data_IF_037077779742
#
_entry.id   IF_037077779742
#
_cell.length_a   1.000
_cell.length_b   1.000
_cell.length_c   1.000
_cell.angle_alpha   90.00
_cell.angle_beta   90.00
_cell.angle_gamma   90.00
#
_symmetry.space_group_name_H-M   'P 1'
#
loop_
_entity.id
_entity.type
_entity.pdbx_description
1 polymer ?
#
# COMPACT_ATOMS: atom_id res chain seq x y z
N UNK A 1 -9.71 1.07 1.66
CA UNK A 1 -8.43 1.18 1.77
C UNK A 1 -7.10 0.57 0.84
N UNK A 2 -7.37 -0.43 0.23
CA UNK A 2 -6.05 -1.14 -0.80
C UNK A 2 -6.61 -0.36 -2.13
N UNK A 3 -7.49 0.07 -2.36
CA UNK A 3 -7.71 1.08 -3.86
C UNK A 3 -6.88 2.18 -3.44
N UNK A 4 -6.84 3.05 -2.04
CA UNK A 4 -6.34 4.29 -1.83
C UNK A 4 -4.47 4.05 -2.10
N UNK A 5 -4.23 2.82 -1.15
CA UNK A 5 -2.35 2.93 -1.63
C UNK A 5 -2.22 2.36 -2.97
N UNK A 6 -3.24 1.77 -3.60
CA UNK A 6 -2.77 1.45 -5.00
C UNK A 6 -2.93 2.65 -5.82
N UNK A 7 -3.74 3.28 -5.63
CA UNK A 7 -4.09 4.71 -6.61
C UNK A 7 -2.94 5.26 -6.29
N UNK A 8 -2.44 5.56 -5.24
CA UNK A 8 -1.41 6.64 -4.94
C UNK A 8 0.29 6.11 -5.37
N UNK A 9 0.05 4.43 -5.44
CA UNK A 9 1.73 4.20 -6.25
C UNK A 9 1.31 4.25 -7.61
N UNK A 10 0.04 4.26 -8.22
CA UNK A 10 0.17 4.36 -9.62
C UNK A 10 0.44 6.40 -10.07
N UNK A 11 -0.30 6.70 -9.72
CA UNK A 11 -0.09 8.46 -9.15
C UNK A 11 1.07 8.93 -9.18
N UNK A 12 2.22 8.39 -8.45
CA UNK A 12 3.44 8.27 -8.42
C UNK A 12 3.92 7.79 -9.83
N UNK A 13 4.03 6.92 -9.98
CA UNK A 13 4.58 5.70 -11.10
C UNK A 13 3.83 7.05 -12.76
N UNK A 14 2.81 7.62 -12.07
CA UNK A 14 2.18 8.58 -13.77
C UNK A 14 3.01 9.44 -13.40
N UNK A 15 3.33 10.15 -12.02
CA UNK A 15 3.99 11.13 -12.54
C UNK A 15 5.70 11.81 -13.13
N UNK A 16 5.96 10.61 -13.21
CA UNK A 16 7.27 10.10 -13.76
C UNK A 16 7.71 9.38 -14.83
N UNK A 17 6.93 8.42 -15.39
CA UNK A 17 6.01 8.12 -16.90
C UNK A 17 6.27 9.17 -17.87
N UNK A 18 6.49 9.20 -18.85
CA UNK A 18 6.08 9.87 -20.51
C UNK A 18 5.24 9.30 -20.33
N UNK A 19 4.29 8.64 -20.35
CA UNK A 19 3.34 7.61 -21.38
C UNK A 19 2.53 7.06 -20.26
N UNK A 20 1.27 6.68 -20.25
CA UNK A 20 0.17 5.83 -19.69
C UNK A 20 1.08 4.31 -19.64
N UNK A 21 1.82 3.61 -20.66
CA UNK A 21 2.37 2.90 -20.67
C UNK A 21 3.34 2.47 -19.94
N UNK A 22 4.54 3.58 -19.96
CA UNK A 22 5.36 3.86 -18.87
C UNK A 22 4.82 3.61 -17.32
N UNK A 23 4.14 4.47 -17.35
CA UNK A 23 3.34 4.25 -15.87
C UNK A 23 2.86 2.95 -15.58
N UNK A 24 2.32 2.11 -16.71
CA UNK A 24 1.85 0.58 -16.15
C UNK A 24 3.06 -0.38 -15.89
N UNK A 25 3.60 -0.24 -16.59
CA UNK A 25 5.15 -0.74 -16.90
C UNK A 25 6.01 -0.68 -15.23
N UNK A 26 6.14 0.51 -14.65
CA UNK A 26 6.37 1.00 -13.50
C UNK A 26 5.51 0.62 -12.25
N UNK A 27 4.68 0.63 -12.42
CA UNK A 27 3.67 -0.16 -11.46
C UNK A 27 3.38 -1.79 -11.41
N UNK A 28 3.54 -2.16 -12.46
CA UNK A 28 3.71 -3.49 -12.68
C UNK A 28 4.20 -4.26 -11.34
N UNK A 29 5.26 -4.28 -11.09
CA UNK A 29 6.23 -4.85 -10.24
C UNK A 29 5.63 -4.46 -8.97
N UNK A 30 5.66 -3.53 -8.73
CA UNK A 30 4.49 -2.85 -7.44
C UNK A 30 3.17 -3.59 -6.88
N UNK A 31 2.45 -4.01 -8.05
CA UNK A 31 1.48 -5.04 -8.12
C UNK A 31 1.91 -6.29 -7.55
N UNK A 32 3.05 -6.87 -8.48
CA UNK A 32 3.69 -8.29 -8.09
C UNK A 32 3.65 -8.52 -7.02
N UNK A 33 4.90 -7.81 -6.16
CA UNK A 33 5.44 -7.74 -4.91
C UNK A 33 4.09 -7.99 -3.70
N UNK A 34 3.45 -6.64 -4.04
CA UNK A 34 1.76 -7.11 -3.37
C UNK A 34 0.94 -8.14 -3.47
N UNK A 35 0.51 -8.71 -4.31
CA UNK A 35 0.39 -10.38 -4.46
C UNK A 35 0.95 -11.33 -4.05
N UNK A 36 2.40 -11.14 -3.84
CA UNK A 36 3.30 -12.37 -3.21
C UNK A 36 3.02 -11.92 -1.59
N UNK A 37 3.14 -10.91 -1.07
CA UNK A 37 2.89 -10.61 0.13
C UNK A 37 1.81 -10.77 0.49
N UNK A 38 0.42 -10.86 -0.46
CA UNK A 38 -0.94 -11.76 0.16
C UNK A 38 -1.13 -13.12 0.64
N UNK A 39 -0.25 -13.65 -0.13
CA UNK A 39 -0.30 -15.13 0.18
C UNK A 39 0.37 -15.97 1.63
N UNK A 40 1.28 -15.08 2.07
CA UNK A 40 2.33 -15.16 3.55
C UNK A 40 1.26 -15.37 4.33
N UNK A 41 -0.06 -14.76 4.88
CA UNK A 41 -0.47 -15.27 6.30
C UNK A 41 -1.41 -16.50 5.36
N UNK A 42 -1.46 -17.20 4.41
CA UNK A 42 -1.62 -18.46 4.19
C UNK A 42 -0.79 -19.84 5.00
N UNK A 43 0.62 -19.42 4.92
CA UNK A 43 1.24 -20.12 5.72
C UNK A 43 1.56 -20.16 7.57
N UNK A 44 0.35 -19.71 7.74
CA UNK A 44 0.18 -19.37 9.35
C UNK A 44 -1.36 -19.56 9.71
N UNK A 45 -1.70 -20.53 10.55
CA UNK A 45 -3.18 -20.68 11.33
C UNK A 45 -3.61 -19.39 12.20
N UNK A 46 -2.48 -18.35 13.25
CA UNK A 46 -2.73 -17.60 13.55
C UNK A 46 -2.61 -16.49 13.65
N UNK A 47 -2.85 -15.65 13.85
CA UNK A 47 -2.71 -13.82 13.50
C UNK A 47 -1.78 -13.82 14.25
N UNK A 48 -0.87 -12.70 13.66
CA UNK A 48 0.68 -11.89 14.61
C UNK A 48 0.06 -11.27 15.88
N UNK A 49 0.75 -11.81 16.81
CA UNK A 49 0.77 -10.99 18.08
C UNK A 49 1.31 -9.88 18.31
N UNK A 50 2.66 -9.11 17.56
CA UNK A 50 3.07 -8.59 17.55
C UNK A 50 2.63 -6.98 16.55
N UNK A 51 2.74 -6.31 17.12
CA UNK A 51 2.31 -4.74 16.21
C UNK A 51 3.21 -4.80 15.01
N UNK A 52 4.37 -4.95 14.61
CA UNK A 52 5.12 -4.66 13.64
C UNK A 52 4.33 -5.39 12.06
N UNK A 53 4.06 -6.88 11.78
CA UNK A 53 3.41 -6.77 11.03
C UNK A 53 1.96 -6.44 10.44
N UNK A 54 1.75 -5.27 11.38
CA UNK A 54 0.26 -4.64 11.21
C UNK A 54 0.82 -3.06 10.74
N UNK A 55 2.04 -2.83 10.55
CA UNK A 55 2.90 -2.02 10.35
C UNK A 55 2.86 -2.02 8.67
N UNK A 56 2.89 -3.07 8.02
CA UNK A 56 3.64 -3.25 6.76
C UNK A 56 2.02 -3.27 5.67
N UNK A 57 2.19 -1.61 4.96
CA UNK A 57 1.69 -1.52 4.05
C UNK A 57 0.89 -3.06 3.04
N UNK A 58 -0.35 -2.62 2.76
CA UNK A 58 -0.77 -3.64 2.09
C UNK A 58 -1.20 -5.47 2.84
N UNK A 59 0.23 -5.84 3.83
CA UNK A 59 0.00 -6.97 4.65
C UNK A 59 -0.96 -6.81 5.34
N UNK A 60 -1.02 -5.54 6.22
CA UNK A 60 -1.94 -5.11 7.00
C UNK A 60 -3.45 -4.94 7.10
N UNK A 61 -3.93 -5.07 5.47
CA UNK A 61 -5.21 -5.21 5.06
C UNK A 61 -5.51 -6.93 4.88
N UNK A 62 -4.25 -7.51 4.40
CA UNK A 62 -4.63 -8.89 4.46
C UNK A 62 -5.17 -9.63 6.06
N UNK A 63 -3.91 -9.16 6.81
CA UNK A 63 -4.09 -9.75 8.50
C UNK A 63 -5.19 -9.09 9.12
N UNK A 64 -6.00 -8.13 8.54
CA UNK A 64 -7.54 -7.50 8.50
C UNK A 64 -7.62 -8.59 8.29
N UNK A 65 -8.55 -8.74 6.84
CA UNK A 65 -9.09 -9.46 6.30
C UNK A 65 -8.96 -11.26 6.84
N UNK A 66 -7.94 -11.54 7.28
CA UNK A 66 -8.10 -12.99 7.60
C UNK A 66 -8.41 -12.83 9.22
N UNK A 67 -7.81 -11.92 10.18
CA UNK A 67 -8.63 -11.83 11.44
C UNK A 67 -10.04 -11.76 11.73
N UNK A 68 -10.78 -11.11 10.44
CA UNK A 68 -12.33 -10.75 10.22
C UNK A 68 -12.83 -12.31 10.25
N UNK A 69 -12.07 -12.65 8.89
CA UNK A 69 -12.71 -14.09 8.71
C UNK A 69 -12.77 -15.41 10.10
N UNK A 70 -11.58 -15.18 10.63
CA UNK A 70 -11.10 -16.34 11.63
C UNK A 70 -11.69 -15.82 13.03
N UNK A 71 -12.80 -14.40 12.84
CA UNK A 71 -13.40 -13.74 14.19
C UNK A 71 -12.52 -13.36 15.24
N UNK A 72 -11.32 -13.25 15.12
CA UNK A 72 -10.31 -13.23 16.10
C UNK A 72 -9.56 -11.85 16.11
N UNK A 73 -10.02 -10.82 15.18
CA UNK A 73 -9.81 -9.45 15.36
C UNK A 73 -9.49 -8.73 16.38
N UNK A 74 -8.38 -8.32 17.02
CA UNK A 74 -8.50 -7.49 18.58
C UNK A 74 -8.73 -6.11 18.08
N UNK A 75 -9.63 -5.28 18.42
CA UNK A 75 -9.96 -3.98 18.76
C UNK A 75 -8.69 -2.95 17.90
N UNK A 76 -7.37 -3.47 18.91
CA UNK A 76 -6.43 -2.80 19.29
C UNK A 76 -5.55 -3.23 17.74
N UNK A 77 -5.67 -4.41 17.21
CA UNK A 77 -5.16 -4.97 15.96
C UNK A 77 -6.20 -4.04 14.75
N UNK A 78 -7.39 -3.57 14.85
CA UNK A 78 -7.74 -3.03 13.80
C UNK A 78 -7.47 -1.11 13.96
N UNK A 79 -7.30 -0.46 15.02
CA UNK A 79 -6.81 0.63 14.90
C UNK A 79 -5.33 1.05 14.43
N UNK A 80 -4.70 -0.45 14.39
CA UNK A 80 -3.32 -0.88 14.06
C UNK A 80 -3.57 -0.39 12.33
N UNK A 81 -4.17 -1.14 11.82
CA UNK A 81 -4.65 -1.50 10.18
C UNK A 81 -4.87 0.54 9.82
N UNK A 82 -6.05 0.69 10.52
CA UNK A 82 -6.26 1.89 9.93
C UNK A 82 -5.87 3.04 10.50
N UNK A 83 -4.85 3.28 11.36
CA UNK A 83 -3.69 3.97 11.88
C UNK A 83 -2.41 4.04 10.77
N UNK A 84 -2.09 3.03 10.70
CA UNK A 84 -1.18 2.80 9.62
C UNK A 84 -1.17 2.81 8.22
N UNK A 85 -2.38 2.34 7.54
CA UNK A 85 -2.85 2.96 6.36
C UNK A 85 -3.12 4.26 6.12
N UNK A 86 -3.63 5.10 7.40
CA UNK A 86 -3.57 6.39 7.24
C UNK A 86 -2.10 7.53 6.68
N UNK A 87 -1.34 6.87 7.63
CA UNK A 87 0.36 7.39 7.54
C UNK A 87 0.77 7.19 6.58
N UNK A 88 0.54 5.69 5.70
CA UNK A 88 1.10 5.89 4.62
C UNK A 88 0.11 6.12 3.51
N UNK A 89 -1.02 6.24 3.56
CA UNK A 89 -1.87 7.44 2.24
C UNK A 89 -1.31 8.92 2.94
N UNK A 90 -1.04 9.57 3.80
CA UNK A 90 -0.56 10.69 3.66
C UNK A 90 1.02 10.99 3.56
N UNK A 91 1.42 10.22 3.40
CA UNK A 91 3.10 10.11 3.45
C UNK A 91 2.96 9.84 1.60
N UNK A 92 2.31 9.25 1.07
CA UNK A 92 2.64 8.95 -0.55
C UNK A 92 1.57 9.99 -1.04
N UNK A 93 1.09 10.52 -0.50
CA UNK A 93 0.03 11.90 -1.42
C UNK A 93 1.10 13.26 -0.85
N UNK A 94 1.84 13.25 0.10
CA UNK A 94 2.83 14.14 0.17
C UNK A 94 3.86 14.21 -0.57
N UNK A 95 4.43 12.46 -1.37
CA UNK A 95 5.34 12.35 -2.15
C UNK A 95 5.18 12.77 -3.67
N UNK A 96 3.59 12.29 -3.80
CA UNK A 96 3.47 12.59 -4.97
C UNK A 96 2.79 15.12 -5.17
N UNK A 97 2.83 15.20 -4.12
CA UNK A 97 2.75 17.02 -4.18
C UNK A 97 4.06 16.90 -4.47
N UNK A 98 5.22 16.87 -3.90
CA UNK A 98 6.48 17.27 -4.44
C UNK A 98 7.09 16.60 -5.31
N UNK A 99 6.89 15.47 -6.08
CA UNK A 99 6.99 15.08 -7.33
C UNK A 99 6.20 16.26 -8.04
N UNK A 100 4.74 16.62 -8.50
CA UNK A 100 4.15 17.39 -8.97
C UNK A 100 4.85 18.81 -8.69
N UNK A 101 5.45 19.30 -7.51
CA UNK A 101 6.35 20.55 -7.67
C UNK A 101 7.81 20.71 -8.23
N UNK A 102 8.24 19.18 -8.12
CA UNK A 102 8.94 19.00 -9.22
C UNK A 102 9.32 19.90 -10.67
N UNK A 103 9.70 20.81 -10.67
CA UNK A 103 9.97 21.67 -12.14
C UNK A 103 10.65 20.42 -13.43
N UNK A 104 11.46 19.60 -12.72
CA UNK A 104 12.16 18.76 -13.97
C UNK A 104 10.95 17.79 -14.36
N UNK A 105 9.80 17.52 -13.75
CA UNK A 105 8.96 16.61 -14.31
C UNK A 105 7.91 17.20 -15.07
N UNK A 106 7.16 18.44 -14.35
CA UNK A 106 6.31 19.51 -14.82
C UNK A 106 6.73 20.10 -16.34
N UNK A 107 8.05 20.01 -16.48
CA UNK A 107 8.41 20.65 -17.99
C UNK A 107 9.12 19.67 -18.59
N UNK A 108 9.00 17.75 -18.26
CA UNK A 108 9.60 17.16 -19.28
C UNK A 108 8.40 16.89 -19.96
N UNK A 109 8.16 17.56 -21.26
CA UNK A 109 7.13 17.27 -22.05
C UNK A 109 7.89 16.95 -23.35
#
# INVERSE_FOLDING_TARGET
MIALIASSFFLIASAIAKSTKEATMYATPVYMIAMVTSYFPMFTDKLPKEAGPYLIPIYNLILGLKGILLSNLTTLNFFLIVGSTLVYAVLLLNLVRVLFKSEQLMFQK
#
